data_IF_469204705957
#
_entry.id   IF_469204705957
#
_cell.length_a   1.000
_cell.length_b   1.000
_cell.length_c   1.000
_cell.angle_alpha   90.00
_cell.angle_beta   90.00
_cell.angle_gamma   90.00
#
_symmetry.space_group_name_H-M   'P 1'
#
loop_
_entity.id
_entity.type
_entity.pdbx_description
1 polymer ?
#
# COMPACT_ATOMS: atom_id res chain seq x y z
N UNK A 1 -14.39 4.27 6.21
CA UNK A 1 -13.80 4.46 4.65
C UNK A 1 -12.90 4.52 4.23
N UNK A 2 -12.41 3.85 3.43
CA UNK A 2 -11.39 3.66 2.87
C UNK A 2 -10.69 4.90 2.06
N UNK A 3 -9.69 5.75 2.07
CA UNK A 3 -9.43 6.62 1.47
C UNK A 3 -7.90 6.87 1.50
N UNK A 4 -7.58 7.84 0.30
CA UNK A 4 -6.28 7.72 0.12
C UNK A 4 -6.07 9.03 0.53
N UNK A 5 -4.57 9.26 1.42
CA UNK A 5 -4.20 10.11 1.72
C UNK A 5 -3.69 11.28 0.48
N UNK A 6 -2.77 10.81 -0.35
CA UNK A 6 -2.48 11.01 -1.80
C UNK A 6 -3.28 10.66 -2.93
N UNK A 7 -3.92 12.02 -4.08
CA UNK A 7 -4.43 12.09 -5.06
C UNK A 7 -3.83 11.02 -6.50
N UNK A 8 -2.55 10.99 -5.70
CA UNK A 8 -1.35 10.44 -7.53
C UNK A 8 -1.71 8.88 -6.82
N UNK A 9 -1.76 8.62 -5.74
CA UNK A 9 -2.14 7.07 -5.16
C UNK A 9 -3.08 6.42 -5.48
N UNK A 10 -3.96 7.17 -5.35
CA UNK A 10 -5.74 6.75 -5.64
C UNK A 10 -5.61 6.44 -7.37
N UNK A 11 -5.12 7.44 -7.89
CA UNK A 11 -4.69 7.28 -9.32
C UNK A 11 -4.31 6.29 -9.83
N UNK A 12 -3.12 5.81 -9.69
CA UNK A 12 -2.59 4.82 -9.68
C UNK A 12 -3.07 3.55 -9.03
N UNK A 13 -3.91 3.23 -8.08
CA UNK A 13 -4.45 1.98 -7.96
C UNK A 13 -5.78 1.84 -8.37
N UNK A 14 -6.49 3.21 -8.53
CA UNK A 14 -7.90 2.69 -9.27
C UNK A 14 -8.27 3.13 -10.44
N UNK A 15 -7.64 3.81 -11.07
CA UNK A 15 -7.42 4.57 -12.36
C UNK A 15 -6.18 3.86 -13.18
N UNK A 16 -5.31 3.04 -12.70
CA UNK A 16 -4.23 2.40 -13.39
C UNK A 16 -3.35 3.35 -14.29
N UNK A 17 -3.07 4.83 -13.61
CA UNK A 17 -2.40 5.96 -14.10
C UNK A 17 -1.02 5.63 -13.57
N UNK A 18 0.18 5.55 -14.60
CA UNK A 18 1.59 5.48 -14.38
C UNK A 18 1.72 6.59 -13.65
N UNK A 19 2.56 6.66 -12.85
CA UNK A 19 3.21 8.34 -12.32
C UNK A 19 4.69 8.77 -12.13
N UNK A 20 4.80 9.72 -12.49
CA UNK A 20 6.66 9.45 -12.52
C UNK A 20 7.17 9.43 -10.79
N UNK A 21 6.41 9.44 -10.04
CA UNK A 21 6.80 9.70 -8.77
C UNK A 21 7.35 8.22 -8.48
N UNK A 22 6.99 7.15 -9.07
CA UNK A 22 7.24 5.92 -9.00
C UNK A 22 7.98 5.24 -9.68
N UNK A 23 9.52 4.31 -9.42
CA UNK A 23 10.09 4.05 -10.46
C UNK A 23 9.26 2.97 -11.03
N UNK A 24 9.66 2.68 -12.47
CA UNK A 24 8.80 1.50 -13.21
C UNK A 24 9.52 -0.32 -12.40
N UNK A 25 10.37 -0.41 -11.98
CA UNK A 25 10.73 -1.85 -10.92
C UNK A 25 9.82 -1.64 -9.89
N UNK A 26 9.70 -0.47 -8.86
CA UNK A 26 8.39 -0.42 -7.93
C UNK A 26 7.39 -0.27 -8.23
N UNK A 27 7.18 -0.06 -9.78
CA UNK A 27 5.42 -0.09 -9.66
C UNK A 27 4.87 -1.77 -9.73
N UNK A 28 5.25 -2.44 -9.95
CA UNK A 28 4.57 -4.00 -9.26
C UNK A 28 4.77 -4.18 -7.78
N UNK A 29 5.52 -3.94 -7.37
CA UNK A 29 6.30 -4.12 -6.06
C UNK A 29 4.60 -3.37 -5.03
N UNK A 30 4.73 -1.91 -5.54
CA UNK A 30 4.09 -1.09 -5.28
C UNK A 30 2.66 -1.67 -5.22
N UNK A 31 1.91 -1.88 -6.48
CA UNK A 31 0.44 -1.97 -6.89
C UNK A 31 0.43 -3.49 -6.07
N UNK A 32 1.07 -4.95 -6.03
CA UNK A 32 1.01 -5.83 -5.10
C UNK A 32 0.68 -5.19 -3.43
N UNK A 33 1.46 -4.15 -2.92
CA UNK A 33 1.35 -4.02 -1.70
C UNK A 33 -0.26 -3.35 -1.53
N UNK A 34 -0.59 -2.78 -2.05
CA UNK A 34 -1.69 -1.87 -1.72
C UNK A 34 -2.88 -3.27 -1.98
N UNK A 35 -2.92 -4.16 -3.18
CA UNK A 35 -3.90 -5.50 -2.99
C UNK A 35 -3.88 -5.96 -2.09
N UNK A 36 -2.39 -6.13 -1.55
CA UNK A 36 -2.48 -6.84 -0.39
C UNK A 36 -3.16 -5.94 1.20
N UNK A 37 -3.20 -4.52 1.00
CA UNK A 37 -4.15 -3.66 1.76
C UNK A 37 -5.55 -3.68 1.20
N UNK A 38 -5.67 -3.91 0.67
CA UNK A 38 -7.48 -3.85 -0.02
C UNK A 38 -8.07 -5.61 0.46
N UNK A 39 -7.09 -6.46 -0.09
CA UNK A 39 -7.66 -7.94 0.45
C UNK A 39 -7.52 -8.13 1.72
N UNK A 40 -6.21 -7.35 2.62
CA UNK A 40 -6.47 -7.64 4.12
C UNK A 40 -7.96 -7.25 5.15
N UNK A 41 -8.58 -8.60 5.58
CA UNK A 41 -9.71 -8.56 6.60
C UNK A 41 -9.17 -8.57 7.81
N UNK A 42 -7.94 -7.87 8.32
CA UNK A 42 -7.00 -8.33 9.35
C UNK A 42 -6.12 -7.80 9.20
N UNK A 43 -5.94 -7.47 10.35
CA UNK A 43 -3.67 -6.81 10.98
C UNK A 43 -2.92 -7.88 10.80
N UNK A 44 -3.63 -8.82 11.44
CA UNK A 44 -2.91 -10.46 10.94
C UNK A 44 -2.34 -10.75 9.69
N UNK A 45 -3.60 -10.76 8.85
CA UNK A 45 -3.16 -11.13 6.94
C UNK A 45 -2.09 -10.24 6.62
N UNK A 46 -1.83 -9.04 6.88
CA UNK A 46 -0.55 -8.72 6.74
C UNK A 46 0.50 -8.58 7.14
N UNK A 47 0.63 -9.56 8.64
CA UNK A 47 2.08 -10.16 9.14
C UNK A 47 1.98 -11.36 8.89
N UNK A 48 0.99 -12.03 7.82
CA UNK A 48 1.28 -13.71 7.55
C UNK A 48 1.80 -13.88 6.06
N UNK A 49 1.86 -12.70 5.40
CA UNK A 49 1.81 -12.36 4.06
C UNK A 49 3.45 -12.25 3.80
N UNK A 50 3.96 -13.99 3.28
CA UNK A 50 5.53 -13.67 3.20
C UNK A 50 6.10 -12.51 2.31
N UNK A 51 7.09 -11.41 3.00
CA UNK A 51 7.48 -10.61 2.16
C UNK A 51 7.10 -9.11 2.90
N UNK A 52 6.15 -9.19 3.69
CA UNK A 52 4.99 -8.05 4.28
C UNK A 52 5.80 -8.09 5.69
N UNK A 53 6.80 -7.01 5.40
CA UNK A 53 7.96 -6.82 7.11
C UNK A 53 6.50 -6.10 7.73
N UNK A 54 5.88 -6.35 8.00
CA UNK A 54 4.37 -5.51 8.56
C UNK A 54 5.17 -5.07 9.87
N UNK A 55 5.21 -3.78 10.61
CA UNK A 55 5.75 -3.11 11.33
C UNK A 55 4.62 -1.89 12.20
N UNK A 56 4.55 -1.79 13.11
CA UNK A 56 3.55 -1.08 13.72
C UNK A 56 4.47 0.23 14.20
N UNK A 57 3.99 1.40 13.18
CA UNK A 57 4.61 2.78 13.20
C UNK A 57 4.54 3.32 14.53
N UNK A 58 5.73 4.12 15.18
CA UNK A 58 6.30 4.31 16.82
C UNK A 58 6.09 6.01 16.50
N UNK A 59 6.11 6.47 17.79
CA UNK A 59 6.02 8.03 17.73
C UNK A 59 4.67 8.79 17.42
N UNK A 60 5.14 9.88 16.58
CA UNK A 60 3.51 10.81 16.06
C UNK A 60 3.16 9.84 14.72
N UNK A 61 3.64 9.00 14.23
CA UNK A 61 3.09 7.97 13.36
C UNK A 61 1.95 6.88 14.02
N UNK A 62 1.85 6.68 15.51
CA UNK A 62 1.73 5.96 16.19
C UNK A 62 -0.56 5.62 16.01
N UNK A 63 -0.69 4.43 15.26
CA UNK A 63 -2.12 3.94 14.77
C UNK A 63 -2.51 2.66 14.31
#
# INVERSE_FOLDING_TARGET
MASFRDKWLHSFFVDDKHTRRVPTDLEHALFRKLQLVDDAATKADLSVLPGNCFEALRGQLRG
#
